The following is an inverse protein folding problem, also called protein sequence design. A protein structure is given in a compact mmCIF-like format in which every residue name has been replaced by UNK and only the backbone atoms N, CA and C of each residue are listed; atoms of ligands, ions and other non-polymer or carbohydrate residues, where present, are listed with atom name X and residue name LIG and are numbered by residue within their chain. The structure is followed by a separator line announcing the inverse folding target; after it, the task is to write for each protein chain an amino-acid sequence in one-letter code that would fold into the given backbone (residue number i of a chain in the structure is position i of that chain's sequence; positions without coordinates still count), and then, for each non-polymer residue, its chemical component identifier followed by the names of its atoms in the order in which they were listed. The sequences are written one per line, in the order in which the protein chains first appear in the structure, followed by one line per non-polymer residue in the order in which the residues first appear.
data_IF_447394646118
#
_entry.id   IF_447394646118
#
_cell.length_a   1.000
_cell.length_b   1.000
_cell.length_c   1.000
_cell.angle_alpha   90.00
_cell.angle_beta   90.00
_cell.angle_gamma   90.00
#
_symmetry.space_group_name_H-M   'P 1'
#
loop_
_entity.id
_entity.type
_entity.pdbx_description
1 polymer ?
#
# COMPACT_ATOMS: atom_id res chain seq x y z
N UNK A 1 -14.55 -9.41 -5.97
CA UNK A 1 -13.65 -10.04 -4.92
C UNK A 1 -14.16 -9.59 -3.97
N UNK A 2 -14.59 -10.65 -2.67
CA UNK A 2 -14.93 -10.49 -1.61
C UNK A 2 -14.34 -9.81 -0.46
N UNK A 3 -14.76 -9.25 0.76
CA UNK A 3 -14.24 -7.93 1.47
C UNK A 3 -13.56 -8.75 2.26
N UNK A 4 -13.21 -10.14 2.42
CA UNK A 4 -12.32 -10.67 3.27
C UNK A 4 -11.25 -11.00 2.22
N UNK A 5 -11.47 -10.85 1.46
CA UNK A 5 -9.91 -10.94 0.72
C UNK A 5 -9.34 -9.95 0.12
N UNK A 6 -10.35 -8.87 -0.26
CA UNK A 6 -9.77 -7.41 0.05
C UNK A 6 -8.95 -6.90 1.02
N UNK A 7 -9.21 -7.25 2.58
CA UNK A 7 -8.95 -7.09 3.35
C UNK A 7 -7.33 -7.96 3.76
N UNK A 8 -7.49 -8.92 3.61
CA UNK A 8 -5.94 -10.07 3.60
C UNK A 8 -5.29 -9.48 2.25
N UNK A 9 -5.37 -8.98 1.37
CA UNK A 9 -4.81 -8.62 0.03
C UNK A 9 -4.20 -7.29 0.51
N UNK A 10 -4.93 -6.33 1.38
CA UNK A 10 -3.84 -5.17 1.88
C UNK A 10 -3.46 -5.54 2.84
N UNK A 11 -3.53 -5.91 4.02
CA UNK A 11 -3.06 -6.87 5.69
C UNK A 11 -1.44 -7.38 4.63
N UNK A 12 -1.22 -8.19 3.77
CA UNK A 12 -0.42 -9.10 3.16
C UNK A 12 0.59 -7.54 2.24
N UNK A 13 0.10 -6.78 1.51
CA UNK A 13 1.16 -5.50 0.89
C UNK A 13 1.92 -4.80 1.99
N UNK A 14 0.84 -4.40 3.10
CA UNK A 14 1.22 -3.43 4.05
C UNK A 14 2.61 -4.43 4.82
N UNK A 15 2.40 -5.68 5.14
CA UNK A 15 3.27 -6.38 5.73
C UNK A 15 4.49 -6.29 4.88
N UNK A 16 4.10 -6.43 3.72
CA UNK A 16 5.49 -6.57 2.85
C UNK A 16 6.73 -5.33 2.73
N UNK A 17 5.74 -4.55 2.71
CA UNK A 17 6.37 -2.86 2.85
C UNK A 17 7.06 -2.44 4.05
N UNK A 18 6.30 -2.87 5.18
CA UNK A 18 6.74 -3.10 6.37
C UNK A 18 8.03 -3.48 7.18
N UNK A 19 8.41 -5.04 6.00
CA UNK A 19 9.59 -5.73 6.22
C UNK A 19 10.67 -4.88 5.13
N UNK A 20 10.33 -4.52 4.06
CA UNK A 20 11.30 -3.20 2.84
C UNK A 20 11.78 -2.42 4.23
N UNK A 21 10.77 -1.75 4.61
CA UNK A 21 11.42 -0.70 5.37
C UNK A 21 12.12 -1.26 6.65
N UNK A 22 11.90 -2.74 7.46
CA UNK A 22 12.71 -3.02 8.64
C UNK A 22 13.92 -3.39 7.98
N UNK A 23 13.75 -4.05 7.44
CA UNK A 23 14.94 -5.15 6.48
C UNK A 23 15.90 -3.95 5.49
N UNK A 24 16.05 -3.29 5.48
CA UNK A 24 16.86 -2.35 4.05
C UNK A 24 17.57 -1.39 5.01
N UNK A 25 19.29 -1.71 4.92
CA UNK A 25 19.83 -0.77 5.41
C UNK A 25 20.61 0.41 4.28
N UNK A 26 20.02 0.66 3.41
CA UNK A 26 20.33 1.52 2.13
C UNK A 26 18.88 2.37 1.34
N UNK A 27 17.63 2.19 2.29
CA UNK A 27 16.52 2.96 1.58
C UNK A 27 17.38 4.43 1.86
N UNK A 28 16.91 5.45 0.39
CA UNK A 28 17.16 6.95 0.71
C UNK A 28 16.07 7.40 1.60
N UNK A 29 16.07 8.93 2.01
CA UNK A 29 14.86 9.50 2.96
C UNK A 29 13.21 9.70 1.56
N UNK A 30 14.17 9.45 0.28
CA UNK A 30 13.05 9.86 -0.05
C UNK A 30 11.91 8.18 -0.48
N UNK A 31 13.43 7.13 -0.72
CA UNK A 31 12.27 5.84 -0.99
C UNK A 31 11.55 5.94 0.58
N UNK A 32 11.96 6.11 1.66
CA UNK A 32 11.73 5.96 2.99
C UNK A 32 10.42 6.29 3.07
N UNK A 33 9.69 7.76 2.56
CA UNK A 33 8.86 8.72 2.41
C UNK A 33 7.42 7.70 1.37
N UNK A 34 8.73 7.43 0.43
CA UNK A 34 7.04 6.47 -0.57
C UNK A 34 6.71 5.77 0.07
N UNK A 35 7.44 4.75 0.71
CA UNK A 35 6.96 3.36 1.28
C UNK A 35 5.68 3.64 2.57
N UNK A 36 6.05 5.14 3.16
CA UNK A 36 5.36 5.29 4.05
C UNK A 36 3.98 5.89 3.63
N UNK A 37 4.21 6.62 2.39
CA UNK A 37 2.61 6.99 2.39
C UNK A 37 1.86 6.08 1.63
N UNK A 38 2.63 4.84 0.65
CA UNK A 38 2.09 3.94 0.41
C UNK A 38 1.33 2.95 1.46
N UNK A 39 2.09 2.52 2.40
CA UNK A 39 1.54 2.12 3.60
C UNK A 39 0.20 2.96 4.54
N UNK A 40 0.00 4.39 4.65
CA UNK A 40 -0.61 5.07 5.19
C UNK A 40 -1.99 5.33 4.46
N UNK A 41 -1.75 5.21 2.95
CA UNK A 41 -2.75 5.02 2.04
C UNK A 41 -3.65 3.38 2.59
N UNK A 42 -2.72 2.64 2.29
CA UNK A 42 -3.60 1.01 3.10
C UNK A 42 -3.80 1.15 4.21
N UNK A 43 -3.63 1.31 5.06
CA UNK A 43 -4.43 1.57 6.30
C UNK A 43 -5.72 2.56 6.43
N UNK A 44 -5.56 3.55 5.37
CA UNK A 44 -7.15 4.23 4.72
C UNK A 44 -8.06 3.53 4.17
N UNK A 45 -7.47 2.25 2.95
CA UNK A 45 -8.04 1.87 2.07
C UNK A 45 -8.61 0.54 3.01
N UNK A 46 -8.23 0.09 4.07
CA UNK A 46 -8.11 -0.73 5.10
C UNK A 46 -9.82 -0.27 6.05
N UNK A 47 -9.81 0.87 6.43
CA UNK A 47 -10.76 1.31 7.29
C UNK A 47 -12.30 1.43 6.56
N UNK A 48 -12.40 1.75 5.19
CA UNK A 48 -13.15 2.39 4.58
C UNK A 48 -14.01 1.18 4.20
N UNK A 49 -15.41 1.44 4.21
CA UNK A 49 -16.43 0.34 3.79
C UNK A 49 -17.32 0.69 2.92
N UNK A 50 -18.20 0.30 2.26
CA UNK A 50 -18.91 0.63 0.44
C UNK A 50 -18.58 1.11 -0.09
N UNK A 51 -17.38 0.85 -0.60
CA UNK A 51 -16.60 1.19 -1.78
C UNK A 51 -16.77 0.36 -2.74
N UNK A 52 -17.50 0.81 -4.09
CA UNK A 52 -17.44 0.39 -4.98
C UNK A 52 -16.39 0.04 -5.67
N UNK A 53 -16.28 -0.76 -7.27
CA UNK A 53 -15.02 -1.08 -7.51
C UNK A 53 -14.17 -0.37 -8.14
N UNK A 54 -15.11 0.29 -8.92
CA UNK A 54 -14.90 1.02 -9.39
C UNK A 54 -13.24 2.21 -8.37
N UNK A 55 -13.65 2.89 -7.46
CA UNK A 55 -12.99 3.39 -6.41
C UNK A 55 -12.06 2.72 -5.50
N UNK A 56 -12.48 1.18 -5.52
CA UNK A 56 -11.11 0.53 -4.92
C UNK A 56 -10.14 0.55 -5.87
N UNK A 57 -9.93 0.07 -7.14
CA UNK A 57 -8.97 0.01 -8.16
C UNK A 57 -8.83 1.67 -8.17
N UNK A 58 -9.16 2.48 -8.22
CA UNK A 58 -8.58 4.07 -7.76
C UNK A 58 -7.78 3.91 -6.92
N UNK A 59 -8.15 3.56 -5.47
CA UNK A 59 -7.07 4.00 -4.21
C UNK A 59 -5.53 2.71 -4.50
N UNK A 60 -6.15 1.20 -5.17
CA UNK A 60 -4.81 0.33 -5.40
C UNK A 60 -4.21 1.30 -6.36
N UNK A 61 -4.59 1.79 -7.51
CA UNK A 61 -3.71 2.54 -8.47
C UNK A 61 -2.69 3.56 -8.23
N UNK A 62 -3.24 4.43 -6.98
CA UNK A 62 -2.51 5.47 -6.37
C UNK A 62 -1.61 5.17 -6.01
N UNK A 63 -1.85 3.71 -4.38
CA UNK A 63 -0.79 2.88 -4.43
C UNK A 63 0.42 2.01 -4.70
N UNK A 64 -0.07 1.79 -6.06
CA UNK A 64 0.58 1.12 -7.01
C UNK A 64 1.74 2.20 -7.76
N UNK A 65 1.25 3.20 -8.35
CA UNK A 65 2.05 4.40 -8.31
C UNK A 65 3.47 4.85 -7.45
N UNK A 66 3.18 4.73 -6.16
CA UNK A 66 3.89 4.91 -5.08
C UNK A 66 5.27 3.53 -5.33
N UNK A 67 4.79 3.02 -5.46
CA UNK A 67 5.30 0.98 -5.25
C UNK A 67 6.23 1.79 -6.44
N UNK A 68 5.78 2.12 -7.77
CA UNK A 68 6.61 2.33 -9.05
C UNK A 68 7.86 3.20 -9.06
N UNK A 69 7.32 3.52 -8.69
CA UNK A 69 8.42 5.63 -8.09
C UNK A 69 9.43 5.16 -7.14
N UNK A 70 9.01 3.74 -6.42
CA UNK A 70 9.98 3.47 -4.96
C UNK A 70 11.28 2.29 -5.75
N UNK A 71 10.61 1.77 -7.13
CA UNK A 71 11.53 0.24 -7.57
C UNK A 71 12.01 1.18 -8.98
N UNK A 72 12.45 2.58 -9.59
CA UNK A 72 12.60 3.15 -10.15
C UNK A 72 13.54 4.06 -9.84
#
# INVERSE_FOLDING_TARGET
MSRLKRLQNIDGLKTSLQTILQNQCSLSESDVNLLNDAVAKLNRLRTKKGLTDKQYQTEIADIIDLIIKFLI
#
